data_IF_773700429844
#
_entry.id   IF_773700429844
#
_cell.length_a   1.000
_cell.length_b   1.000
_cell.length_c   1.000
_cell.angle_alpha   90.00
_cell.angle_beta   90.00
_cell.angle_gamma   90.00
#
_symmetry.space_group_name_H-M   'P 1'
#
loop_
_entity.id
_entity.type
_entity.pdbx_description
1 polymer ?
#
# COMPACT_ATOMS: atom_id res chain seq x y z
N UNK A 1 33.92 -19.72 -36.84
CA UNK A 1 35.04 -18.97 -37.81
C UNK A 1 34.86 -17.50 -37.16
N UNK A 2 35.50 -16.38 -36.74
CA UNK A 2 36.72 -16.24 -36.43
C UNK A 2 36.79 -14.87 -36.25
N UNK A 3 38.04 -14.95 -34.89
CA UNK A 3 38.53 -13.34 -34.36
C UNK A 3 37.68 -12.15 -34.69
N UNK A 4 37.53 -11.18 -33.88
CA UNK A 4 37.41 -9.85 -34.30
C UNK A 4 38.68 -9.56 -33.11
N UNK A 5 39.55 -10.23 -32.66
CA UNK A 5 40.81 -9.34 -32.11
C UNK A 5 41.89 -9.51 -32.89
N UNK A 6 42.25 -8.21 -33.50
CA UNK A 6 43.14 -8.26 -33.73
C UNK A 6 43.78 -6.56 -34.86
N UNK A 7 44.26 -5.69 -34.73
CA UNK A 7 45.11 -4.82 -35.58
C UNK A 7 44.52 -3.29 -35.34
N UNK A 8 45.69 -3.22 -34.51
CA UNK A 8 46.22 -1.69 -34.28
C UNK A 8 46.80 -1.08 -33.31
N UNK A 9 48.40 -1.72 -32.85
CA UNK A 9 49.04 -0.11 -32.41
C UNK A 9 50.92 -0.86 -32.08
N UNK A 10 51.24 -0.38 -33.08
CA UNK A 10 52.75 -0.59 -32.88
C UNK A 10 53.33 0.54 -33.47
N UNK A 11 54.81 0.99 -33.14
CA UNK A 11 55.49 1.92 -32.98
C UNK A 11 55.48 3.26 -32.67
N UNK A 12 55.39 3.95 -31.26
CA UNK A 12 56.62 4.46 -31.50
C UNK A 12 57.74 4.18 -29.84
N UNK A 13 58.78 3.92 -30.51
CA UNK A 13 59.90 3.55 -29.55
C UNK A 13 60.76 4.73 -29.29
N UNK A 14 60.79 5.76 -29.01
CA UNK A 14 61.99 6.72 -29.08
C UNK A 14 62.21 7.78 -27.54
N UNK A 15 63.49 7.59 -27.04
CA UNK A 15 63.70 7.36 -25.52
C UNK A 15 63.80 8.91 -25.11
N UNK A 16 63.13 9.34 -24.16
CA UNK A 16 63.95 10.60 -23.18
C UNK A 16 62.93 10.10 -21.50
N UNK A 17 64.06 10.15 -20.95
CA UNK A 17 64.27 10.85 -19.87
C UNK A 17 63.27 11.28 -18.82
N UNK A 18 62.66 10.71 -17.82
CA UNK A 18 61.66 11.68 -17.08
C UNK A 18 60.32 10.37 -16.12
N UNK A 19 61.01 10.84 -14.87
CA UNK A 19 60.83 10.34 -13.60
C UNK A 19 58.76 9.78 -13.63
N UNK A 20 58.70 9.04 -12.78
CA UNK A 20 57.20 8.45 -12.86
C UNK A 20 56.60 9.88 -12.23
N UNK A 21 55.80 9.94 -12.49
CA UNK A 21 54.54 10.93 -11.50
C UNK A 21 54.26 10.42 -10.30
N UNK A 22 53.92 11.02 -9.18
CA UNK A 22 53.90 10.78 -7.85
C UNK A 22 52.17 9.86 -8.10
N UNK A 23 52.63 8.69 -8.11
CA UNK A 23 50.74 7.85 -7.90
C UNK A 23 50.54 8.68 -6.93
N UNK A 24 49.09 9.74 -7.54
CA UNK A 24 47.81 10.17 -6.75
C UNK A 24 47.24 8.93 -5.84
N UNK A 25 47.63 8.22 -5.09
CA UNK A 25 46.95 7.21 -4.13
C UNK A 25 45.59 7.90 -3.86
N UNK A 26 44.37 7.68 -4.38
CA UNK A 26 43.05 8.19 -4.31
C UNK A 26 42.92 7.02 -3.09
N UNK A 27 43.64 7.98 -1.90
CA UNK A 27 42.68 7.38 -0.80
C UNK A 27 41.10 7.36 -0.88
N UNK A 28 40.90 6.22 -1.13
CA UNK A 28 39.15 5.79 -0.66
C UNK A 28 39.25 6.12 0.50
N UNK A 29 38.73 7.50 0.96
CA UNK A 29 38.34 7.76 2.55
C UNK A 29 36.94 6.57 2.80
N UNK A 30 37.81 5.76 3.83
CA UNK A 30 36.78 4.94 4.76
C UNK A 30 35.68 5.01 5.27
N UNK A 31 35.57 6.55 5.32
CA UNK A 31 34.19 7.48 5.66
C UNK A 31 33.09 7.43 4.79
N UNK A 32 33.28 6.73 3.70
CA UNK A 32 32.48 6.81 2.22
C UNK A 32 31.79 5.34 2.36
N UNK A 33 32.53 4.24 2.66
CA UNK A 33 31.53 2.95 3.14
C UNK A 33 30.68 2.84 4.27
N UNK A 34 30.80 3.09 5.22
CA UNK A 34 29.97 3.21 6.37
C UNK A 34 28.89 3.93 6.44
N UNK A 35 28.85 5.39 5.86
CA UNK A 35 27.52 6.46 5.10
C UNK A 35 26.85 5.53 4.43
N UNK A 36 27.37 4.45 3.43
CA UNK A 36 26.64 3.61 2.68
C UNK A 36 25.16 2.50 3.44
N UNK A 37 26.31 2.13 4.37
CA UNK A 37 25.61 1.00 4.84
C UNK A 37 24.29 1.12 6.18
N UNK A 38 24.56 2.31 6.42
CA UNK A 38 23.65 2.67 7.20
C UNK A 38 22.08 3.13 6.32
N UNK A 39 22.64 3.93 5.21
CA UNK A 39 21.36 4.05 4.37
C UNK A 39 20.87 3.09 3.64
N UNK A 40 21.47 1.95 3.58
CA UNK A 40 20.88 0.46 3.28
C UNK A 40 20.21 -0.18 4.17
N UNK A 41 20.99 -0.17 5.31
CA UNK A 41 19.94 -0.51 6.73
C UNK A 41 18.57 0.19 6.58
N UNK A 42 18.75 1.43 7.15
CA UNK A 42 17.47 2.40 7.10
C UNK A 42 16.54 2.22 5.37
N UNK A 43 17.01 1.78 4.47
CA UNK A 43 15.98 1.58 3.72
C UNK A 43 15.76 0.38 3.67
N UNK A 44 15.98 -1.23 4.04
CA UNK A 44 15.71 -2.18 3.90
C UNK A 44 14.47 -2.10 5.38
N UNK A 45 14.74 -0.97 6.57
CA UNK A 45 14.07 -0.87 7.11
C UNK A 45 12.61 -0.28 6.76
N UNK A 46 12.37 0.30 5.82
CA UNK A 46 11.41 0.65 4.85
C UNK A 46 11.25 0.04 4.16
N UNK A 47 11.77 -0.86 3.78
CA UNK A 47 11.16 -1.93 3.05
C UNK A 47 10.32 -3.20 3.87
N UNK A 48 10.72 -3.01 4.97
CA UNK A 48 10.07 -4.17 6.36
C UNK A 48 8.69 -3.73 6.34
N UNK A 49 8.86 -2.13 6.51
CA UNK A 49 7.24 -1.95 6.69
C UNK A 49 6.35 -1.65 5.44
N UNK A 50 6.76 -1.69 4.32
CA UNK A 50 6.05 -1.72 3.01
C UNK A 50 5.54 -3.39 2.85
N UNK A 51 6.36 -4.17 3.25
CA UNK A 51 5.83 -5.59 3.37
C UNK A 51 5.27 -5.58 4.65
N UNK A 52 4.92 -5.17 5.48
CA UNK A 52 3.90 -5.60 6.64
C UNK A 52 2.51 -4.33 6.06
N UNK A 53 2.67 -3.29 5.55
CA UNK A 53 1.32 -2.51 4.80
C UNK A 53 0.96 -3.53 3.99
N UNK A 54 1.60 -4.02 2.96
CA UNK A 54 0.96 -5.07 1.66
C UNK A 54 0.41 -6.38 2.47
N UNK A 55 1.00 -6.79 3.55
CA UNK A 55 0.13 -7.95 4.23
C UNK A 55 -1.15 -7.68 4.95
N UNK A 56 -0.98 -6.30 5.75
CA UNK A 56 -2.71 -5.27 6.27
C UNK A 56 -3.60 -5.61 4.68
N UNK A 57 -3.45 -4.80 3.92
CA UNK A 57 -4.11 -4.65 2.48
C UNK A 57 -4.66 -6.19 2.37
N UNK A 58 -3.36 -7.39 2.18
CA UNK A 58 -3.96 -8.63 1.64
C UNK A 58 -4.74 -9.35 3.16
N UNK A 59 -4.76 -9.21 3.96
CA UNK A 59 -5.76 -9.53 5.49
C UNK A 59 -7.29 -8.62 5.29
N UNK A 60 -6.90 -7.07 5.01
CA UNK A 60 -8.15 -6.41 5.05
C UNK A 60 -9.31 -6.87 3.89
N UNK A 61 -8.39 -7.28 2.73
CA UNK A 61 -9.18 -7.78 1.69
C UNK A 61 -10.03 -9.13 1.45
N UNK A 62 -9.14 -10.06 2.36
CA UNK A 62 -9.32 -11.48 2.91
C UNK A 62 -10.69 -11.40 3.98
N UNK A 63 -10.68 -10.50 4.66
CA UNK A 63 -11.84 -10.51 5.49
C UNK A 63 -12.86 -10.15 5.09
N UNK A 64 -12.99 -9.11 4.10
CA UNK A 64 -13.43 -8.22 3.21
C UNK A 64 -14.79 -9.77 2.66
N UNK A 65 -14.08 -10.48 1.73
CA UNK A 65 -14.35 -11.83 0.94
C UNK A 65 -14.99 -12.61 2.20
N UNK A 66 -14.46 -12.85 3.30
CA UNK A 66 -15.57 -13.55 4.35
C UNK A 66 -16.66 -13.07 4.68
N UNK A 67 -16.75 -11.66 4.48
CA UNK A 67 -17.98 -10.63 4.88
C UNK A 67 -19.06 -11.00 4.31
N UNK A 68 -18.86 -11.45 2.80
CA UNK A 68 -19.97 -11.75 2.04
C UNK A 68 -20.38 -13.31 2.24
N UNK A 69 -19.79 -14.41 3.34
CA UNK A 69 -20.33 -15.47 3.20
C UNK A 69 -20.86 -16.04 4.85
N UNK A 70 -20.45 -14.77 5.40
CA UNK A 70 -21.17 -14.77 7.23
C UNK A 70 -22.46 -14.30 7.23
N UNK A 71 -23.09 -15.59 7.91
CA UNK A 71 -24.30 -15.43 8.13
C UNK A 71 -24.59 -15.07 9.86
N UNK A 72 -23.83 -15.38 10.92
CA UNK A 72 -23.95 -15.39 12.36
C UNK A 72 -23.72 -13.50 12.60
N UNK A 73 -24.28 -13.12 13.31
CA UNK A 73 -24.28 -11.68 13.57
C UNK A 73 -22.95 -11.26 14.84
N UNK A 74 -22.61 -12.57 15.64
CA UNK A 74 -21.78 -12.16 16.23
C UNK A 74 -20.24 -12.47 15.59
N UNK A 75 -20.03 -13.35 14.58
CA UNK A 75 -19.01 -13.26 13.75
C UNK A 75 -18.96 -12.07 12.54
N UNK A 76 -19.82 -11.31 12.51
CA UNK A 76 -19.84 -10.35 11.44
C UNK A 76 -19.43 -9.39 12.41
N UNK A 77 -20.00 -9.23 12.91
CA UNK A 77 -19.19 -8.06 14.30
C UNK A 77 -17.98 -8.38 14.58
N UNK A 78 -17.59 -9.36 14.94
CA UNK A 78 -15.71 -9.73 15.12
C UNK A 78 -15.41 -9.37 14.00
N UNK A 79 -15.33 -9.86 13.16
CA UNK A 79 -14.83 -9.28 11.29
C UNK A 79 -15.00 -8.07 11.59
N UNK A 80 -15.67 -7.13 11.50
CA UNK A 80 -15.91 -5.50 11.13
C UNK A 80 -14.62 -5.07 12.04
N UNK A 81 -14.60 -5.64 13.35
CA UNK A 81 -13.81 -5.34 14.42
C UNK A 81 -12.30 -5.54 13.99
N UNK A 82 -12.20 -6.24 12.81
CA UNK A 82 -10.68 -6.87 13.07
C UNK A 82 -10.06 -5.75 11.22
N UNK A 83 -11.31 -5.84 10.58
CA UNK A 83 -11.02 -5.24 9.31
C UNK A 83 -10.89 -3.46 9.91
N UNK A 84 -11.38 -2.90 11.19
CA UNK A 84 -11.18 -1.33 11.62
C UNK A 84 -9.68 -1.41 12.31
N UNK A 85 -9.18 -2.43 12.90
CA UNK A 85 -7.99 -2.73 13.18
C UNK A 85 -7.14 -2.96 12.18
N UNK A 86 -7.04 -3.62 11.18
CA UNK A 86 -6.58 -3.55 10.27
C UNK A 86 -5.83 -2.36 9.72
N UNK A 87 -7.41 -1.74 9.25
CA UNK A 87 -7.50 0.00 8.56
C UNK A 87 -6.79 0.65 9.62
N UNK A 88 -6.31 0.71 10.56
CA UNK A 88 -6.03 1.40 11.60
C UNK A 88 -4.69 1.27 11.98
N UNK A 89 -4.02 -0.08 11.67
CA UNK A 89 -2.77 -0.57 11.73
C UNK A 89 -1.85 0.04 10.38
N UNK A 90 -2.57 -0.14 9.30
CA UNK A 90 -2.14 0.16 7.79
C UNK A 90 -1.26 1.85 7.80
N UNK A 91 -2.60 2.47 8.02
CA UNK A 91 -2.21 4.09 8.67
C UNK A 91 -1.21 4.41 9.45
N UNK A 92 -1.31 3.71 10.79
CA UNK A 92 0.34 3.96 11.59
C UNK A 92 1.40 3.93 10.82
N UNK A 93 1.25 2.44 10.01
CA UNK A 93 2.43 2.05 9.63
C UNK A 93 3.13 2.91 8.21
N UNK A 94 1.70 3.48 7.16
CA UNK A 94 2.26 4.63 6.13
C UNK A 94 2.87 5.68 6.41
N UNK A 95 2.56 6.19 8.09
CA UNK A 95 2.47 7.26 8.55
C UNK A 95 4.47 7.29 9.03
N UNK A 96 4.69 5.68 9.31
CA UNK A 96 5.82 5.04 10.03
C UNK A 96 6.85 5.79 8.90
N UNK A 97 6.77 5.15 7.74
CA UNK A 97 6.81 4.80 5.88
C UNK A 97 7.51 6.34 5.65
N UNK A 98 6.21 7.21 6.29
CA UNK A 98 6.13 8.72 5.64
C UNK A 98 7.28 9.26 6.51
N UNK A 99 7.79 9.19 7.75
CA UNK A 99 9.10 9.80 8.13
C UNK A 99 9.93 9.67 8.70
N UNK A 100 9.98 7.78 8.17
CA UNK A 100 11.31 7.16 7.79
C UNK A 100 11.53 7.56 6.04
N UNK A 101 10.99 8.00 5.09
CA UNK A 101 11.11 8.65 3.70
C UNK A 101 12.31 9.97 3.74
N UNK A 102 11.32 10.69 4.70
CA UNK A 102 11.40 12.12 4.69
C UNK A 102 13.31 12.31 5.82
N UNK A 103 13.37 11.17 6.29
CA UNK A 103 14.80 10.96 7.59
C UNK A 103 15.87 10.69 6.00
N UNK A 104 15.30 9.58 5.15
CA UNK A 104 16.08 8.96 4.11
C UNK A 104 16.20 10.36 3.32
N UNK A 105 15.68 11.43 2.87
CA UNK A 105 15.71 12.32 1.78
C UNK A 105 16.73 13.42 2.99
N UNK A 106 16.31 13.95 4.52
CA UNK A 106 17.46 14.59 4.99
C UNK A 106 19.18 13.58 5.13
N UNK A 107 19.22 12.77 5.45
CA UNK A 107 20.31 12.02 4.85
C UNK A 107 21.23 11.88 3.79
N UNK A 108 20.45 12.15 2.44
CA UNK A 108 20.71 12.23 1.36
C UNK A 108 21.06 13.46 0.70
N UNK A 109 20.61 15.11 1.85
CA UNK A 109 21.03 16.17 1.51
C UNK A 109 22.16 16.42 2.40
N UNK A 110 22.22 15.83 3.39
CA UNK A 110 24.02 15.87 3.90
C UNK A 110 24.51 15.03 3.54
N UNK A 111 24.73 13.96 2.73
CA UNK A 111 25.60 13.05 1.57
C UNK A 111 26.02 13.79 0.91
N UNK A 112 25.37 14.91 0.32
CA UNK A 112 25.87 16.11 -0.61
C UNK A 112 26.94 16.79 -0.64
N UNK A 113 27.44 17.13 1.00
CA UNK A 113 28.22 17.75 1.78
C UNK A 113 29.58 17.11 2.03
N UNK A 114 29.40 15.77 1.51
CA UNK A 114 30.80 14.71 1.77
C UNK A 114 31.24 15.20 0.25
N UNK A 115 32.87 15.08 0.19
CA UNK A 115 33.40 14.76 -1.29
C UNK A 115 33.10 13.74 -1.92
N UNK A 116 33.02 14.15 -2.92
CA UNK A 116 32.71 12.94 -4.19
C UNK A 116 31.54 12.89 -4.57
N UNK A 117 30.49 13.49 -3.74
CA UNK A 117 29.15 12.60 -3.36
C UNK A 117 28.21 13.68 -3.71
N UNK A 118 28.89 14.58 -4.13
CA UNK A 118 27.70 15.98 -4.62
C UNK A 118 26.72 15.71 -5.24
N UNK A 119 26.24 16.82 -5.70
CA UNK A 119 24.90 16.71 -6.53
C UNK A 119 25.32 16.42 -7.60
N UNK A 120 24.32 15.03 -8.25
CA UNK A 120 24.38 14.06 -9.76
C UNK A 120 25.78 13.36 -9.86
N UNK A 121 26.56 13.41 -8.75
CA UNK A 121 27.51 12.25 -8.60
C UNK A 121 26.99 10.77 -8.65
N UNK A 122 27.50 9.85 -8.84
CA UNK A 122 27.08 8.18 -8.63
C UNK A 122 26.22 7.94 -7.41
N UNK A 123 26.97 8.13 -6.36
CA UNK A 123 26.34 7.96 -5.05
C UNK A 123 24.94 8.79 -4.83
N UNK A 124 25.09 10.21 -4.97
CA UNK A 124 23.77 10.66 -4.94
C UNK A 124 22.81 10.62 -5.90
N UNK A 125 22.77 9.31 -6.88
CA UNK A 125 22.00 9.30 -8.41
C UNK A 125 21.14 8.03 -7.46
N UNK A 126 22.13 7.13 -7.38
CA UNK A 126 21.69 6.17 -6.53
C UNK A 126 20.86 6.18 -5.42
N UNK A 127 21.53 6.80 -4.34
CA UNK A 127 20.83 7.11 -3.33
C UNK A 127 18.86 8.00 -3.51
N UNK A 128 19.36 8.97 -4.07
CA UNK A 128 17.67 9.76 -4.70
C UNK A 128 16.83 8.49 -5.82
N UNK A 129 17.39 7.80 -6.67
CA UNK A 129 16.88 6.79 -7.34
C UNK A 129 15.89 5.46 -6.14
N UNK A 130 17.10 5.10 -5.05
CA UNK A 130 15.84 4.42 -4.46
C UNK A 130 15.22 4.57 -3.26
N UNK A 131 15.24 5.75 -2.64
CA UNK A 131 14.55 6.91 -2.18
C UNK A 131 12.99 7.10 -3.27
N UNK A 132 13.34 7.58 -4.31
CA UNK A 132 12.32 7.96 -4.77
C UNK A 132 10.91 6.24 -5.40
N UNK A 133 11.95 5.02 -5.55
CA UNK A 133 11.30 4.01 -5.72
C UNK A 133 10.94 3.83 -4.23
N UNK A 134 10.94 3.63 -3.23
CA UNK A 134 10.02 3.72 -2.38
C UNK A 134 9.01 4.26 -1.97
N UNK A 135 9.43 5.51 -1.81
CA UNK A 135 8.22 6.30 -2.08
C UNK A 135 7.07 6.16 -3.03
N UNK A 136 7.80 6.01 -4.17
CA UNK A 136 6.62 5.42 -5.21
C UNK A 136 5.87 4.14 -4.84
N UNK A 137 6.68 3.42 -4.30
CA UNK A 137 5.83 1.82 -3.90
C UNK A 137 4.62 1.75 -2.66
N UNK A 138 5.26 3.15 -1.63
CA UNK A 138 4.19 3.66 -0.84
C UNK A 138 2.89 4.11 -1.11
N UNK A 139 2.72 4.98 -2.81
CA UNK A 139 2.18 5.57 -3.15
C UNK A 139 1.26 4.62 -4.10
N UNK A 140 1.65 3.42 -4.29
CA UNK A 140 0.81 2.36 -5.29
C UNK A 140 0.17 1.62 -3.66
N UNK A 141 1.09 1.45 -3.01
CA UNK A 141 0.28 0.50 -1.61
C UNK A 141 -1.12 1.20 -1.28
N UNK A 142 -0.76 2.56 -0.87
CA UNK A 142 -2.06 3.27 -0.46
C UNK A 142 -3.08 3.26 -1.66
N UNK A 143 -2.89 3.67 -2.99
CA UNK A 143 -3.82 3.61 -4.06
C UNK A 143 -4.61 2.42 -3.57
N UNK A 144 -4.03 1.41 -3.27
CA UNK A 144 -4.74 -0.16 -3.66
C UNK A 144 -5.64 -0.04 -2.17
N UNK A 145 -5.16 0.29 -1.27
CA UNK A 145 -5.89 0.55 0.07
C UNK A 145 -7.30 1.58 -0.33
N UNK A 146 -7.12 2.49 -0.97
CA UNK A 146 -7.99 3.37 -1.38
C UNK A 146 -9.11 2.25 -2.29
N UNK A 147 -8.56 1.83 -3.15
CA UNK A 147 -9.24 1.16 -4.53
C UNK A 147 -10.05 -0.24 -3.80
N UNK A 148 -9.79 -0.95 -2.57
CA UNK A 148 -10.27 -1.60 -1.51
C UNK A 148 -11.25 -0.70 -0.92
N UNK A 149 -11.06 0.15 -0.18
CA UNK A 149 -12.43 1.02 0.98
C UNK A 149 -13.59 1.00 -0.14
N UNK A 150 -13.01 1.75 -1.72
CA UNK A 150 -14.45 2.36 -2.59
C UNK A 150 -15.11 1.22 -2.91
N UNK A 151 -14.50 -0.23 -3.60
CA UNK A 151 -15.07 -1.45 -3.98
C UNK A 151 -16.28 -2.16 -2.36
N UNK A 152 -15.22 -2.05 -1.25
CA UNK A 152 -15.49 -2.39 0.05
C UNK A 152 -17.05 -1.67 -0.09
N UNK A 153 -17.12 0.06 -0.06
CA UNK A 153 -17.93 0.86 0.03
C UNK A 153 -19.31 0.51 -1.24
N UNK A 154 -18.59 0.62 -2.23
CA UNK A 154 -19.56 -0.03 -3.89
C UNK A 154 -20.77 -1.08 -3.19
N UNK A 155 -19.91 -2.53 -2.65
CA UNK A 155 -20.50 -3.39 -2.33
C UNK A 155 -21.70 -3.70 -1.19
N UNK A 156 -21.31 -3.00 -0.08
CA UNK A 156 -22.09 -2.46 0.96
C UNK A 156 -23.43 -1.87 0.08
N UNK A 157 -23.37 -0.83 -0.69
CA UNK A 157 -23.71 0.19 -1.03
C UNK A 157 -25.23 -0.55 -1.67
N UNK A 158 -24.56 -1.24 -2.48
CA UNK A 158 -25.09 -2.33 -3.13
C UNK A 158 -26.09 -3.18 -2.05
N UNK A 159 -25.46 -4.08 -1.25
CA UNK A 159 -26.25 -4.83 -0.60
C UNK A 159 -26.89 -4.04 0.21
N UNK A 160 -27.22 -2.84 0.52
CA UNK A 160 -28.02 -1.98 1.30
C UNK A 160 -29.15 -1.75 0.49
N UNK A 161 -29.16 -1.70 -0.78
CA UNK A 161 -30.24 -1.38 -1.46
C UNK A 161 -31.01 -2.42 -2.09
N UNK A 162 -30.38 -3.74 -2.32
CA UNK A 162 -31.08 -5.14 -2.33
C UNK A 162 -32.11 -5.42 -1.54
N UNK A 163 -31.71 -5.33 -0.47
CA UNK A 163 -32.23 -5.37 1.47
C UNK A 163 -33.08 -5.02 1.32
N UNK A 164 -33.12 -3.14 0.84
CA UNK A 164 -34.44 -2.55 1.17
C UNK A 164 -35.48 -2.96 -0.09
N UNK A 165 -35.11 -2.89 -1.02
CA UNK A 165 -36.17 -3.28 -2.13
C UNK A 165 -36.87 -4.59 -1.85
N UNK A 166 -35.81 -6.09 -1.21
CA UNK A 166 -36.73 -7.02 -0.99
C UNK A 166 -37.36 -6.97 0.33
N UNK A 167 -37.47 -6.14 1.14
CA UNK A 167 -38.42 -5.37 2.13
C UNK A 167 -40.03 -4.64 1.50
N UNK A 168 -39.46 -3.62 0.44
CA UNK A 168 -40.15 -2.93 0.24
C UNK A 168 -41.02 -3.17 -1.29
N UNK A 169 -40.60 -3.39 -1.80
CA UNK A 169 -40.35 -3.77 -3.58
C UNK A 169 -40.13 -2.27 -3.76
N UNK A 170 -39.74 -1.82 -3.67
CA UNK A 170 -38.89 -0.44 -4.59
C UNK A 170 -37.87 0.24 -4.33
N UNK A 171 -37.35 0.54 -5.20
CA UNK A 171 -35.64 1.30 -4.88
C UNK A 171 -35.80 2.55 -3.88
N UNK A 172 -34.69 2.54 -3.13
CA UNK A 172 -34.60 3.65 -1.91
C UNK A 172 -34.53 4.52 -2.98
N UNK A 173 -34.41 6.00 -2.41
CA UNK A 173 -34.32 6.93 -2.72
C UNK A 173 -32.56 6.84 -2.08
N UNK A 174 -31.88 8.22 -2.87
CA UNK A 174 -30.37 8.27 -2.13
C UNK A 174 -30.16 8.54 -1.12
N UNK A 175 -30.47 9.67 -0.43
CA UNK A 175 -30.88 10.22 1.01
C UNK A 175 -31.46 9.12 2.05
N UNK A 176 -32.43 7.68 1.54
CA UNK A 176 -32.17 6.89 2.68
C UNK A 176 -31.56 5.93 2.31
N UNK A 177 -31.04 5.32 1.20
CA UNK A 177 -29.74 4.36 1.48
C UNK A 177 -28.85 5.12 1.83
N UNK A 178 -28.25 6.56 2.01
CA UNK A 178 -27.32 7.11 2.60
C UNK A 178 -27.54 6.60 3.89
N UNK A 179 -28.56 7.24 4.71
CA UNK A 179 -29.00 6.91 5.92
C UNK A 179 -28.93 5.34 6.84
N UNK A 180 -29.06 4.92 5.66
CA UNK A 180 -29.44 3.07 6.04
C UNK A 180 -27.89 2.83 6.09
N UNK A 181 -26.83 3.19 5.23
CA UNK A 181 -25.91 3.02 5.31
C UNK A 181 -24.78 3.38 6.83
N UNK A 182 -25.26 4.68 6.93
CA UNK A 182 -24.77 5.78 8.11
C UNK A 182 -25.06 4.88 9.06
N UNK A 183 -26.34 4.27 9.44
CA UNK A 183 -27.15 4.06 10.50
C UNK A 183 -26.85 2.50 11.05
N UNK A 184 -26.03 1.99 9.98
CA UNK A 184 -26.24 0.63 9.47
C UNK A 184 -27.47 -0.32 9.97
N UNK A 185 -28.73 0.15 10.02
CA UNK A 185 -29.72 -0.52 10.44
C UNK A 185 -30.54 -1.74 9.29
N UNK A 186 -29.91 -1.37 8.27
CA UNK A 186 -30.48 -2.43 7.01
C UNK A 186 -30.48 -3.71 7.38
N UNK A 187 -29.35 -4.01 8.37
CA UNK A 187 -29.96 -5.43 8.82
C UNK A 187 -30.96 -5.60 9.56
N UNK A 188 -31.22 -5.24 10.45
CA UNK A 188 -32.18 -4.81 11.29
C UNK A 188 -33.63 -4.94 11.03
N UNK A 189 -33.38 -3.62 10.02
CA UNK A 189 -34.69 -3.99 9.00
C UNK A 189 -35.45 -4.71 8.01
N UNK A 190 -34.40 -5.76 7.68
CA UNK A 190 -34.73 -6.65 6.93
C UNK A 190 -35.12 -7.80 7.77
N UNK A 191 -34.50 -8.22 9.03
CA UNK A 191 -35.19 -8.94 10.14
C UNK A 191 -36.20 -8.85 10.71
N UNK A 192 -36.70 -7.62 10.51
CA UNK A 192 -38.17 -7.36 11.38
C UNK A 192 -39.29 -7.31 10.35
N UNK A 193 -38.98 -6.94 9.08
CA UNK A 193 -39.88 -7.25 8.05
C UNK A 193 -40.16 -9.34 7.71
N UNK A 194 -38.95 -9.81 7.49
CA UNK A 194 -39.13 -11.60 8.00
C UNK A 194 -40.11 -11.68 8.79
N UNK A 195 -39.80 -11.49 10.05
CA UNK A 195 -40.72 -11.85 11.09
C UNK A 195 -42.00 -11.52 11.31
N UNK A 196 -42.01 -10.07 9.89
CA UNK A 196 -43.45 -9.87 9.94
C UNK A 196 -44.12 -10.51 9.13
N UNK A 197 -43.76 -10.83 7.85
CA UNK A 197 -44.30 -11.39 7.00
C UNK A 197 -44.32 -12.85 7.29
N UNK A 198 -43.28 -13.59 8.15
CA UNK A 198 -43.63 -15.09 8.83
C UNK A 198 -44.75 -15.14 9.35
N UNK A 199 -45.49 -14.06 10.01
CA UNK A 199 -46.41 -13.84 10.78
C UNK A 199 -47.63 -14.14 10.01
N UNK A 200 -47.84 -15.12 9.43
CA UNK A 200 -48.88 -15.33 8.32
C UNK A 200 -50.28 -15.18 9.29
N UNK A 201 -51.43 -13.99 8.82
CA UNK A 201 -52.71 -13.79 8.77
C UNK A 201 -53.51 -14.40 8.42
N UNK A 202 -54.14 -15.55 8.86
CA UNK A 202 -55.06 -16.46 7.90
C UNK A 202 -56.00 -15.37 7.71
N UNK A 203 -55.83 -15.63 6.50
CA UNK A 203 -57.29 -14.62 5.73
C UNK A 203 -58.27 -15.65 6.00
N UNK A 204 -58.85 -15.45 7.00
CA UNK A 204 -60.24 -15.93 7.44
C UNK A 204 -61.31 -15.53 6.23
N UNK A 205 -61.37 -15.47 5.53
CA UNK A 205 -62.15 -15.66 4.45
C UNK A 205 -63.60 -16.44 4.67
N UNK A 206 -64.46 -16.25 5.53
CA UNK A 206 -65.92 -16.82 5.84
C UNK A 206 -66.36 -16.06 6.52
N UNK A 207 -67.70 -15.25 5.73
CA UNK A 207 -68.49 -14.84 5.64
C UNK A 207 -69.78 -15.32 4.98
N UNK A 208 -70.02 -16.55 4.78
CA UNK A 208 -71.12 -17.21 4.03
C UNK A 208 -72.37 -16.25 4.28
N UNK A 209 -73.24 -16.32 3.26
CA UNK A 209 -74.59 -16.36 3.07
C UNK A 209 -75.18 -14.59 2.77
#
# INVERSE_FOLDING_TARGET
MNDLFSGSFSRFRGGGDQSPPPSHNIELSDAGGVNLDRFFADVEAVKDELRDLESLHSQLQTSHEQSKTLHNAKAIKDLRSRMDADVSAALKKAKVIKVRLEALDRSNASNRSVPGCGPGSSSDRTRTSVVNGLRKKLQEAMNRFSELRDRMSGEYRETVQRRYYTVTGENPEEKILDRLIETGESETFLQKAIQEQGRGQPWNNNKKK
#
